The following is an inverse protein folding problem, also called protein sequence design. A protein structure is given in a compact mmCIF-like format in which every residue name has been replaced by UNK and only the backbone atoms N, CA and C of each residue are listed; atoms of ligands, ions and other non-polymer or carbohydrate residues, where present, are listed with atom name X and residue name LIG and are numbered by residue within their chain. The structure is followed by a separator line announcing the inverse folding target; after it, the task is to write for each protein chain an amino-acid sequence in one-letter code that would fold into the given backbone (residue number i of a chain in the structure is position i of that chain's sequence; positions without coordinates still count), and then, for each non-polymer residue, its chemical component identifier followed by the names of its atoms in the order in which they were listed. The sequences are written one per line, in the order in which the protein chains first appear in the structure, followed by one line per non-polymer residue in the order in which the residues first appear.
data_IF_617267219513
#
_entry.id   IF_617267219513
#
_cell.length_a   1.000
_cell.length_b   1.000
_cell.length_c   1.000
_cell.angle_alpha   90.00
_cell.angle_beta   90.00
_cell.angle_gamma   90.00
#
_symmetry.space_group_name_H-M   'P 1'
#
loop_
_entity.id
_entity.type
_entity.pdbx_description
1 polymer ?
#
# COMPACT_ATOMS: atom_id res chain seq x y z
N UNK A 1 -8.04 -8.63 0.63
CA UNK A 1 -8.84 -7.52 -0.25
C UNK A 1 -9.42 -9.19 -0.97
N UNK A 2 -10.14 -8.78 -2.18
CA UNK A 2 -11.04 -9.80 -3.21
C UNK A 2 -10.70 -8.75 -4.53
N UNK A 3 -9.76 -10.55 -5.55
CA UNK A 3 -9.67 -9.82 -6.65
C UNK A 3 -10.66 -10.61 -7.79
N UNK A 4 -10.91 -10.04 -9.08
CA UNK A 4 -11.60 -10.44 -9.51
C UNK A 4 -11.28 -10.21 -11.42
N UNK A 5 -11.27 -10.54 -12.46
CA UNK A 5 -10.99 -10.46 -13.46
C UNK A 5 -11.59 -10.64 -14.71
N UNK A 6 -12.43 -10.17 -15.25
CA UNK A 6 -13.64 -9.73 -15.98
C UNK A 6 -13.59 -9.22 -17.40
N UNK A 7 -13.83 -9.69 -18.61
CA UNK A 7 -14.08 -9.40 -19.80
C UNK A 7 -13.54 -7.71 -19.84
N UNK A 8 -13.78 -7.13 -18.81
CA UNK A 8 -13.86 -5.40 -19.43
C UNK A 8 -13.34 -4.70 -18.43
N UNK A 9 -12.33 -5.57 -17.63
CA UNK A 9 -11.14 -5.14 -16.57
C UNK A 9 -10.69 -5.80 -15.31
N UNK A 10 -10.20 -5.34 -14.92
CA UNK A 10 -9.67 -6.12 -13.37
C UNK A 10 -10.01 -5.30 -12.26
N UNK A 11 -10.39 -5.99 -11.67
CA UNK A 11 -11.63 -5.36 -9.86
C UNK A 11 -10.78 -5.67 -8.81
N UNK A 12 -10.11 -4.84 -7.96
CA UNK A 12 -10.11 -5.19 -6.52
C UNK A 12 -11.05 -4.51 -5.96
N UNK A 13 -11.30 -5.50 -4.84
CA UNK A 13 -12.53 -4.67 -4.10
C UNK A 13 -11.51 -4.93 -2.34
N UNK A 14 -11.79 -3.93 -1.62
CA UNK A 14 -10.50 -3.48 -0.71
C UNK A 14 -11.12 -2.40 0.61
N UNK A 15 -10.67 -2.80 1.79
CA UNK A 15 -11.01 -1.52 2.62
C UNK A 15 -9.63 -0.28 2.53
N UNK A 16 -10.30 0.53 2.70
CA UNK A 16 -9.16 2.04 2.50
C UNK A 16 -8.95 2.23 3.90
N UNK A 17 -7.72 2.76 3.04
CA UNK A 17 -6.91 2.93 4.91
C UNK A 17 -7.42 4.26 5.12
N UNK A 18 -8.18 4.40 6.33
CA UNK A 18 -8.36 5.29 6.76
C UNK A 18 -7.91 5.42 8.65
N UNK A 19 -8.07 6.41 9.39
CA UNK A 19 -7.49 6.17 11.15
C UNK A 19 -9.20 5.46 11.83
N UNK A 20 -8.99 4.06 11.51
CA UNK A 20 -9.92 3.52 11.70
C UNK A 20 -10.79 2.59 11.11
N UNK A 21 -11.87 1.72 10.84
CA UNK A 21 -12.15 1.24 10.32
C UNK A 21 -12.97 1.70 8.95
N UNK A 22 -11.98 1.63 7.93
CA UNK A 22 -12.64 2.24 6.15
C UNK A 22 -13.33 2.07 5.70
N UNK A 23 -14.05 2.85 4.73
CA UNK A 23 -14.94 2.00 3.80
C UNK A 23 -14.61 0.97 3.19
N UNK A 24 -15.20 -0.13 2.73
CA UNK A 24 -15.30 -0.88 1.11
C UNK A 24 -15.04 -0.07 -0.09
N UNK A 25 -14.20 -0.15 -0.39
CA UNK A 25 -14.07 0.22 -1.96
C UNK A 25 -13.88 -0.72 -3.10
N UNK A 26 -14.23 -0.78 -4.21
CA UNK A 26 -13.84 -1.43 -5.54
C UNK A 26 -13.24 -0.62 -6.60
N UNK A 27 -12.04 -0.89 -6.71
CA UNK A 27 -10.88 0.06 -7.51
C UNK A 27 -10.94 -1.08 -9.17
N UNK A 28 -11.22 -0.31 -10.35
CA UNK A 28 -10.68 -0.80 -11.43
C UNK A 28 -9.29 -0.51 -11.62
N UNK A 29 -8.40 -1.91 -11.87
CA UNK A 29 -6.83 -1.24 -11.82
C UNK A 29 -6.43 -1.54 -13.60
N UNK A 30 -5.30 -0.54 -13.73
CA UNK A 30 -4.85 -1.46 -14.72
C UNK A 30 -3.66 -3.02 -14.54
N UNK A 31 -3.67 -3.50 -15.38
CA UNK A 31 -2.85 -4.63 -15.29
C UNK A 31 -1.20 -4.83 -14.31
N UNK A 32 -0.66 -3.30 -14.39
CA UNK A 32 0.39 -3.37 -13.46
C UNK A 32 0.02 -3.17 -11.90
N UNK A 33 -0.39 -1.95 -11.85
CA UNK A 33 -1.19 -1.82 -9.93
C UNK A 33 -1.86 -3.17 -9.89
N UNK A 34 -2.79 -3.95 -10.44
CA UNK A 34 -3.10 -5.50 -10.47
C UNK A 34 -2.64 -6.38 -9.94
N UNK A 35 -1.09 -6.44 -10.64
CA UNK A 35 -0.34 -7.13 -10.68
C UNK A 35 0.20 -7.45 -8.90
N UNK A 36 0.92 -6.07 -8.94
CA UNK A 36 1.56 -5.45 -7.71
C UNK A 36 0.59 -5.90 -6.81
N UNK A 37 -0.43 -5.36 -6.31
CA UNK A 37 -1.22 -5.70 -4.96
C UNK A 37 -1.61 -7.08 -5.30
N UNK A 38 -1.43 -8.01 -6.25
CA UNK A 38 -1.42 -9.48 -5.97
C UNK A 38 -0.34 -9.77 -5.20
N UNK A 39 1.10 -9.38 -5.34
CA UNK A 39 2.02 -9.46 -4.92
C UNK A 39 1.84 -9.32 -3.59
N UNK A 40 1.87 -8.23 -3.44
CA UNK A 40 1.60 -7.69 -1.81
C UNK A 40 0.75 -8.22 -0.88
N UNK A 41 -0.16 -8.83 -1.30
CA UNK A 41 -1.41 -9.54 -0.87
C UNK A 41 -0.72 -10.75 -0.59
N UNK A 42 -0.08 -11.47 -1.63
CA UNK A 42 0.59 -12.94 -1.02
C UNK A 42 1.67 -13.06 -0.25
N UNK A 43 2.40 -11.69 -0.23
CA UNK A 43 3.73 -11.65 0.56
C UNK A 43 3.00 -11.23 2.32
N UNK A 44 1.58 -10.47 2.33
CA UNK A 44 1.09 -10.15 3.66
C UNK A 44 0.23 -11.14 3.89
N UNK A 45 -0.05 -12.70 3.51
CA UNK A 45 -0.61 -14.03 3.12
C UNK A 45 0.80 -14.87 4.38
N UNK A 46 1.68 -14.83 3.18
CA UNK A 46 2.94 -15.59 4.24
C UNK A 46 3.46 -15.32 5.63
N UNK A 47 3.34 -13.84 5.63
CA UNK A 47 3.81 -13.06 7.18
C UNK A 47 3.05 -13.55 8.02
N UNK A 48 1.12 -13.09 7.78
CA UNK A 48 0.44 -13.79 8.26
C UNK A 48 0.46 -14.92 9.45
N UNK A 49 0.75 -16.04 8.48
CA UNK A 49 1.62 -17.25 8.72
C UNK A 49 2.65 -17.93 9.32
N UNK A 50 3.25 -16.76 9.65
CA UNK A 50 4.69 -17.08 10.31
C UNK A 50 4.32 -17.61 12.11
N UNK A 51 5.08 -18.07 12.78
CA UNK A 51 4.64 -18.43 14.31
C UNK A 51 5.12 -17.28 14.83
N UNK A 52 5.80 -16.13 14.75
CA UNK A 52 5.86 -15.11 15.50
C UNK A 52 4.97 -13.85 14.88
N UNK A 53 4.18 -14.05 13.90
CA UNK A 53 3.30 -13.24 13.57
C UNK A 53 1.29 -13.67 13.89
N UNK A 54 1.61 -14.93 13.68
CA UNK A 54 -0.02 -15.74 13.94
C UNK A 54 -0.36 -15.43 15.17
N UNK A 55 0.48 -15.52 16.26
CA UNK A 55 -0.02 -15.65 17.63
C UNK A 55 0.07 -14.09 17.98
N UNK A 56 0.42 -13.25 17.43
CA UNK A 56 0.70 -12.01 18.10
C UNK A 56 -0.32 -10.41 17.13
N UNK A 57 -1.28 -10.84 18.04
CA UNK A 57 -2.60 -9.93 17.31
C UNK A 57 -1.83 -7.84 17.02
N UNK A 58 -0.99 -7.63 17.93
CA UNK A 58 -0.68 -6.24 17.46
C UNK A 58 -0.35 -6.55 16.05
N UNK A 59 0.40 -7.42 15.39
CA UNK A 59 1.25 -7.47 14.24
C UNK A 59 -0.01 -8.35 13.11
N UNK A 60 -0.60 -8.60 13.24
CA UNK A 60 -1.69 -9.01 12.51
C UNK A 60 -2.64 -8.28 12.05
N UNK A 61 -2.95 -6.87 13.44
CA UNK A 61 -3.70 -5.94 12.77
C UNK A 61 -2.88 -4.47 11.98
N UNK A 62 -1.27 -4.43 12.39
CA UNK A 62 -0.42 -4.12 11.19
C UNK A 62 -0.38 -4.40 10.06
N UNK A 63 -0.14 -5.77 9.89
CA UNK A 63 -0.30 -6.21 8.54
C UNK A 63 -1.68 -5.93 8.04
N UNK A 64 -2.54 -6.03 8.41
CA UNK A 64 -3.91 -5.60 7.67
C UNK A 64 -4.07 -3.88 7.37
N UNK A 65 -3.23 -3.49 8.35
CA UNK A 65 -3.74 -2.32 8.45
C UNK A 65 -2.00 -1.76 7.04
N UNK A 66 -1.70 -2.04 6.42
CA UNK A 66 -0.30 -1.96 5.61
C UNK A 66 -1.19 -2.80 3.88
N UNK A 67 -2.08 -3.84 4.43
CA UNK A 67 -3.01 -4.63 2.93
C UNK A 67 -4.02 -3.06 2.55
N UNK A 68 -4.34 -2.57 3.37
CA UNK A 68 -5.62 -1.32 3.00
C UNK A 68 -5.06 0.16 2.86
N UNK A 69 -3.58 -0.09 3.07
CA UNK A 69 -2.79 0.76 2.27
C UNK A 69 -2.29 0.90 1.56
N UNK A 70 -1.41 -0.20 1.01
CA UNK A 70 -1.39 -0.24 -0.22
C UNK A 70 -2.35 -0.46 -1.10
N UNK A 71 -3.68 -1.00 -0.70
CA UNK A 71 -4.85 -0.73 -1.84
C UNK A 71 -5.18 0.62 -1.77
N UNK A 72 -5.44 1.37 -0.99
CA UNK A 72 -5.33 3.07 -0.83
C UNK A 72 -4.56 3.45 -1.69
N UNK A 73 -3.41 3.27 -2.12
CA UNK A 73 -2.71 4.14 -3.26
C UNK A 73 -3.27 3.15 -4.40
N UNK A 74 -3.68 2.06 -4.64
CA UNK A 74 -3.76 1.43 -6.23
C UNK A 74 -5.08 2.32 -6.04
N UNK A 75 -5.81 2.38 -5.45
CA UNK A 75 -7.19 2.61 -5.76
C UNK A 75 -7.20 4.42 -5.68
N UNK A 76 -6.45 4.90 -5.21
CA UNK A 76 -6.09 6.24 -6.33
C UNK A 76 -5.84 6.35 -7.71
N UNK A 77 -5.08 5.52 -8.45
CA UNK A 77 -5.33 5.47 -9.93
C UNK A 77 -6.52 4.96 -10.60
N UNK A 78 -6.88 4.77 -9.72
CA UNK A 78 -8.58 4.64 -10.28
C UNK A 78 -9.52 6.10 -10.64
N UNK A 79 -9.21 6.77 -9.26
CA UNK A 79 -10.44 7.95 -9.11
C UNK A 79 -9.48 8.93 -8.64
N UNK A 80 -8.49 9.28 -9.23
CA UNK A 80 -7.86 10.55 -9.34
C UNK A 80 -8.03 11.26 -10.74
N UNK A 81 -8.18 10.27 -11.98
CA UNK A 81 -8.09 10.62 -13.09
C UNK A 81 -9.94 11.09 -13.01
N UNK A 82 -11.28 10.49 -12.70
CA UNK A 82 -12.20 11.03 -12.56
C UNK A 82 -12.55 12.04 -11.36
N UNK A 83 -12.29 12.62 -10.75
CA UNK A 83 -11.87 13.76 -9.77
C UNK A 83 -12.81 13.46 -8.92
N UNK A 84 -12.78 12.10 -8.34
CA UNK A 84 -13.26 11.11 -7.03
C UNK A 84 -12.57 12.22 -5.81
N UNK A 85 -13.16 12.07 -4.72
CA UNK A 85 -12.76 12.68 -3.22
C UNK A 85 -11.47 12.20 -2.94
N UNK A 86 -12.23 10.64 -3.00
CA UNK A 86 -10.74 9.95 -2.37
C UNK A 86 -10.66 8.68 -3.15
N UNK A 87 -9.19 7.77 -2.88
CA UNK A 87 -7.90 8.77 -2.57
C UNK A 87 -7.55 9.71 -3.22
N UNK A 88 -7.24 10.67 -2.78
CA UNK A 88 -6.69 11.49 -2.96
C UNK A 88 -4.92 11.73 -2.55
N UNK A 89 -4.31 13.07 -2.85
CA UNK A 89 -2.86 13.29 -2.63
C UNK A 89 -2.91 13.21 -1.29
N UNK A 90 -3.40 14.08 -0.71
CA UNK A 90 -2.97 14.11 0.82
C UNK A 90 -3.55 12.37 1.66
N UNK A 91 -4.62 12.03 0.84
CA UNK A 91 -4.58 10.02 1.27
C UNK A 91 -3.51 9.04 0.81
N UNK A 92 -2.71 9.49 -0.15
CA UNK A 92 -1.40 9.06 -0.35
C UNK A 92 -0.18 9.15 0.68
N UNK A 93 -0.53 10.53 0.98
CA UNK A 93 1.14 10.80 1.62
C UNK A 93 0.76 10.41 2.98
N UNK A 94 -0.50 10.15 3.94
CA UNK A 94 -1.03 9.71 5.13
C UNK A 94 -0.50 7.90 4.60
N UNK A 95 -0.42 7.67 3.56
CA UNK A 95 -0.41 5.92 3.43
C UNK A 95 0.92 6.13 3.52
N UNK A 96 1.76 7.14 2.49
CA UNK A 96 3.53 7.14 2.83
C UNK A 96 4.14 7.27 4.27
N UNK A 97 3.60 8.16 4.82
CA UNK A 97 4.33 8.22 6.28
C UNK A 97 3.73 7.43 7.40
N UNK A 98 2.53 6.51 7.28
CA UNK A 98 2.32 5.27 8.06
C UNK A 98 3.24 3.55 7.49
N UNK A 99 3.17 3.80 6.28
CA UNK A 99 4.14 2.69 5.78
C UNK A 99 5.99 3.44 5.91
N UNK A 100 6.31 3.94 6.11
CA UNK A 100 7.52 4.60 6.44
C UNK A 100 7.90 4.17 7.98
N UNK A 101 6.55 3.51 8.36
CA UNK A 101 7.19 3.08 10.04
C UNK A 101 6.52 1.91 10.27
N UNK A 102 5.66 1.61 9.93
CA UNK A 102 4.80 0.23 10.06
C UNK A 102 6.32 -0.89 9.46
N UNK A 103 6.63 -0.92 8.41
CA UNK A 103 7.70 -1.44 7.27
C UNK A 103 8.19 -1.73 7.90
N UNK A 104 9.33 -1.17 8.64
CA UNK A 104 10.52 -1.08 9.10
C UNK A 104 10.22 -1.81 10.88
N UNK A 105 9.38 -1.17 11.16
CA UNK A 105 8.82 -2.35 12.88
C UNK A 105 8.44 -3.73 12.26
N UNK A 106 7.78 -4.11 11.13
CA UNK A 106 7.02 -5.60 10.98
C UNK A 106 8.97 -6.35 10.68
N UNK A 107 9.60 -5.52 9.72
CA UNK A 107 11.23 -5.89 9.09
C UNK A 107 11.71 -6.58 10.80
N UNK A 108 11.86 -5.63 11.70
CA UNK A 108 12.40 -5.97 12.58
C UNK A 108 11.85 -7.02 13.68
N UNK A 109 10.36 -7.38 14.04
CA UNK A 109 9.63 -8.35 14.50
C UNK A 109 9.72 -9.47 13.71
N UNK A 110 9.61 -9.29 12.37
CA UNK A 110 9.69 -11.04 11.60
C UNK A 110 11.34 -11.21 11.44
N UNK A 111 12.33 -10.89 11.50
CA UNK A 111 13.40 -11.30 11.18
C UNK A 111 13.64 -11.16 9.45
N UNK A 112 12.62 -11.01 9.12
CA UNK A 112 12.08 -11.42 7.36
C UNK A 112 13.08 -10.18 6.37
N UNK A 113 13.83 -9.51 6.57
CA UNK A 113 14.36 -8.02 5.95
C UNK A 113 14.18 -8.22 4.52
N UNK A 114 14.42 -9.39 3.98
CA UNK A 114 14.37 -9.18 2.40
C UNK A 114 12.95 -9.08 1.87
N UNK A 115 11.92 -10.08 2.77
CA UNK A 115 9.78 -10.02 2.31
C UNK A 115 9.83 -8.69 2.64
N UNK A 116 9.86 -8.31 3.80
CA UNK A 116 9.39 -6.59 3.99
C UNK A 116 9.97 -5.60 3.11
N UNK A 117 10.96 -5.76 2.79
CA UNK A 117 11.68 -4.87 1.41
C UNK A 117 11.09 -5.48 0.40
N UNK A 118 10.33 -6.21 0.04
CA UNK A 118 9.90 -6.14 -1.29
C UNK A 118 8.81 -5.88 -1.00
N UNK A 119 7.89 -5.30 0.34
CA UNK A 119 6.46 -4.66 0.52
C UNK A 119 7.19 -3.49 0.62
N UNK A 120 8.06 -2.49 1.00
CA UNK A 120 8.31 -1.80 0.52
C UNK A 120 8.57 -1.23 -0.54
N UNK A 121 9.44 -1.83 -1.44
CA UNK A 121 9.26 -2.06 -2.74
C UNK A 121 8.03 -1.63 -3.82
N UNK A 122 7.19 -2.77 -3.70
CA UNK A 122 5.54 -2.62 -4.00
C UNK A 122 5.08 -1.65 -3.71
N UNK A 123 5.12 -1.01 -2.16
CA UNK A 123 4.64 0.33 -1.87
C UNK A 123 5.37 1.68 -2.84
N UNK A 124 6.51 1.74 -2.71
CA UNK A 124 7.35 2.59 -3.43
C UNK A 124 6.78 3.10 -5.20
N UNK A 125 6.49 1.65 -5.27
CA UNK A 125 6.06 1.81 -6.99
C UNK A 125 4.27 1.97 -7.13
N UNK A 126 3.94 1.42 -6.23
CA UNK A 126 2.47 1.96 -6.50
C UNK A 126 2.13 3.22 -6.37
N UNK A 127 3.01 4.08 -5.26
CA UNK A 127 2.56 5.23 -5.03
C UNK A 127 3.38 5.89 -6.79
N UNK A 128 4.23 5.81 -7.00
CA UNK A 128 4.78 6.18 -8.54
C UNK A 128 3.46 6.28 -9.31
N UNK A 129 3.35 4.96 -9.51
CA UNK A 129 1.74 4.63 -10.50
C UNK A 129 0.98 5.78 -9.96
N UNK A 130 0.75 5.86 -8.97
CA UNK A 130 -0.67 6.67 -8.33
C UNK A 130 -0.54 7.93 -8.74
N UNK A 131 0.89 8.52 -8.91
CA UNK A 131 1.19 9.67 -8.89
C UNK A 131 1.88 10.21 -10.16
N UNK A 132 2.37 9.16 -10.90
CA UNK A 132 2.24 9.63 -12.38
C UNK A 132 1.08 10.43 -13.16
N UNK A 133 0.19 9.98 -13.05
CA UNK A 133 -0.84 10.76 -14.25
C UNK A 133 -1.44 11.69 -13.60
N UNK A 134 -1.23 12.33 -12.24
CA UNK A 134 -1.74 13.52 -11.82
C UNK A 134 -0.65 14.98 -12.65
N UNK A 135 -1.64 15.54 -13.45
CA UNK A 135 -1.14 16.76 -13.96
C UNK A 135 -0.79 18.26 -13.09
N UNK A 136 -1.34 17.75 -12.14
CA UNK A 136 -1.43 19.00 -11.32
C UNK A 136 -0.73 19.22 -9.83
N UNK A 137 -0.11 18.04 -9.90
CA UNK A 137 1.24 18.09 -8.93
C UNK A 137 2.48 18.51 -9.06
N UNK A 138 2.91 19.37 -8.34
CA UNK A 138 4.65 20.12 -8.47
C UNK A 138 5.65 18.72 -9.20
N UNK A 139 6.80 18.69 -9.40
CA UNK A 139 7.55 17.78 -9.48
C UNK A 139 8.22 18.03 -7.81
N UNK A 140 8.21 18.78 -7.18
CA UNK A 140 8.51 18.65 -5.99
C UNK A 140 7.37 17.64 -4.79
N UNK A 141 6.46 18.12 -4.67
CA UNK A 141 5.59 17.02 -4.01
C UNK A 141 5.59 15.24 -4.46
N UNK A 142 5.59 15.52 -6.04
CA UNK A 142 6.12 14.31 -6.20
C UNK A 142 7.05 13.37 -5.95
N UNK A 143 8.64 14.07 -5.74
CA UNK A 143 9.44 13.81 -5.12
C UNK A 143 9.20 13.47 -3.57
N UNK A 144 9.01 14.77 -2.83
CA UNK A 144 8.38 14.61 -1.30
C UNK A 144 7.78 13.26 -1.26
N UNK A 145 6.94 13.25 -1.66
CA UNK A 145 5.68 11.73 -0.82
C UNK A 145 6.39 10.44 -1.77
N UNK A 146 7.21 10.27 -3.02
CA UNK A 146 8.39 9.30 -2.64
C UNK A 146 9.59 8.81 -2.16
N UNK A 147 10.06 10.01 -1.41
CA UNK A 147 11.16 9.95 -0.57
C UNK A 147 10.91 9.39 0.80
N UNK A 148 9.62 9.76 1.50
CA UNK A 148 8.38 9.92 2.73
C UNK A 148 8.89 7.53 2.66
N UNK A 149 8.72 7.24 2.11
CA UNK A 149 9.09 5.38 2.37
C UNK A 149 10.65 5.62 2.61
N UNK A 150 11.63 6.09 2.38
CA UNK A 150 12.40 6.19 2.56
C UNK A 150 13.55 7.00 3.77
N UNK A 151 12.77 7.86 4.24
CA UNK A 151 13.18 8.59 4.93
C UNK A 151 13.25 7.82 7.07
N UNK A 152 12.69 6.91 6.97
CA UNK A 152 12.54 6.21 8.31
C UNK A 152 13.39 5.02 7.85
N UNK A 153 13.72 4.54 7.01
CA UNK A 153 13.78 2.80 6.64
C UNK A 153 15.65 2.70 7.25
N UNK A 154 15.99 3.67 8.22
CA UNK A 154 17.52 3.39 8.52
C UNK A 154 17.00 2.29 9.98
N UNK A 155 17.08 0.89 9.69
CA UNK A 155 17.20 0.01 11.21
C UNK A 155 18.04 0.64 11.83
N UNK A 156 17.96 0.44 13.38
CA UNK A 156 18.87 1.03 14.09
C UNK A 156 19.30 0.55 14.07
N UNK A 157 20.74 -0.06 14.18
CA UNK A 157 21.84 -0.40 13.79
C UNK A 157 22.58 -0.49 15.33
#
# INVERSE_FOLDING_TARGET
MIFREESDGKYVQGVLFFQGDGPLYEAKLDEECFALLKKATAIIAELEHMPRIKEDRSRLIALDEIDGTIFTIAAAADTLPRRARTPNLHNIENCAIFLSGAIPWLANATGYHQKVEELRSIASYSIQLALDPMEHISRYEHRRIQDLLYYRWRPYS
#
